data_IF_131224350828
#
_entry.id   IF_131224350828
#
_cell.length_a   1.000
_cell.length_b   1.000
_cell.length_c   1.000
_cell.angle_alpha   90.00
_cell.angle_beta   90.00
_cell.angle_gamma   90.00
#
_symmetry.space_group_name_H-M   'P 1'
#
loop_
_entity.id
_entity.type
_entity.pdbx_description
1 polymer ?
#
# COMPACT_ATOMS: atom_id res chain seq x y z
N UNK A 1 -0.81 1.94 30.48
CA UNK A 1 -0.90 2.82 29.59
C UNK A 1 -1.59 2.44 28.18
N UNK A 2 -2.04 3.09 27.43
CA UNK A 2 -2.94 1.85 26.28
C UNK A 2 -1.98 2.41 24.82
N UNK A 3 -1.09 1.68 24.55
CA UNK A 3 -0.66 1.30 23.74
C UNK A 3 -0.86 1.69 22.39
N UNK A 4 -1.07 3.00 21.78
CA UNK A 4 -1.92 3.66 20.51
C UNK A 4 -1.07 2.78 18.91
N UNK A 5 -1.80 1.79 18.53
CA UNK A 5 -1.58 1.49 17.31
C UNK A 5 -0.92 2.33 16.52
N UNK A 6 0.53 1.56 15.97
CA UNK A 6 1.28 2.23 14.69
C UNK A 6 1.04 1.59 13.74
N UNK A 7 1.00 2.26 12.22
CA UNK A 7 1.47 1.66 11.08
C UNK A 7 2.57 0.91 10.77
N UNK A 8 2.91 -0.21 11.00
CA UNK A 8 4.04 -0.74 10.50
C UNK A 8 4.33 -0.58 8.71
N UNK A 9 5.66 0.32 8.39
CA UNK A 9 5.37 0.37 7.20
C UNK A 9 6.27 -0.29 6.76
N UNK A 10 7.12 -1.12 7.05
CA UNK A 10 7.79 -2.32 5.96
C UNK A 10 6.79 -3.89 5.75
N UNK A 11 6.04 -3.46 6.64
CA UNK A 11 4.96 -4.87 6.25
C UNK A 11 3.89 -4.27 5.85
N UNK A 12 3.30 -2.95 5.68
CA UNK A 12 2.80 -2.84 4.55
C UNK A 12 3.01 -2.21 3.12
N UNK A 13 4.13 -2.18 3.44
CA UNK A 13 4.78 -1.97 1.60
C UNK A 13 5.00 -3.80 1.29
N UNK A 14 5.10 -4.90 1.81
CA UNK A 14 5.24 -5.88 1.79
C UNK A 14 3.34 -6.44 1.30
N UNK A 15 2.79 -5.98 2.06
CA UNK A 15 1.19 -6.44 1.78
C UNK A 15 0.68 -5.98 0.73
N UNK A 16 1.14 -4.77 0.34
CA UNK A 16 0.90 -3.99 -0.62
C UNK A 16 1.46 -4.64 -2.29
N UNK A 17 2.38 -4.99 -1.86
CA UNK A 17 2.89 -6.11 -3.03
C UNK A 17 2.38 -7.37 -3.63
N UNK A 18 1.64 -8.11 -1.78
CA UNK A 18 1.43 -8.98 -1.93
C UNK A 18 -0.11 -9.02 -2.84
N UNK A 19 -0.95 -8.18 -2.40
CA UNK A 19 -2.49 -8.03 -2.83
C UNK A 19 -2.48 -7.30 -4.11
N UNK A 20 -1.04 -6.93 -4.49
CA UNK A 20 -1.26 -6.25 -6.20
C UNK A 20 -0.97 -7.71 -7.17
N UNK A 21 -0.29 -8.60 -6.95
CA UNK A 21 0.27 -9.80 -7.35
C UNK A 21 -0.76 -10.61 -7.35
N UNK A 22 -1.78 -10.53 -5.78
CA UNK A 22 -3.21 -11.45 -5.73
C UNK A 22 -4.08 -10.72 -7.10
N UNK A 23 -4.17 -9.65 -7.29
CA UNK A 23 -4.38 -9.34 -8.04
C UNK A 23 -4.38 -9.31 -10.02
N UNK A 24 -3.51 -10.38 -9.86
CA UNK A 24 -3.03 -10.53 -11.13
C UNK A 24 -2.37 -8.71 -11.64
N UNK A 25 -1.95 -7.73 -11.32
CA UNK A 25 -1.44 -6.58 -11.98
C UNK A 25 -0.19 -6.31 -11.72
N UNK A 26 0.76 -5.96 -12.75
CA UNK A 26 2.08 -5.49 -12.97
C UNK A 26 2.15 -4.29 -12.24
N UNK A 27 3.51 -3.70 -11.84
CA UNK A 27 3.44 -2.50 -11.24
C UNK A 27 3.34 -1.82 -12.50
N UNK A 28 3.53 -2.17 -13.49
CA UNK A 28 3.38 -1.28 -14.58
C UNK A 28 1.72 -0.73 -14.75
N UNK A 29 1.04 -1.90 -14.71
CA UNK A 29 -0.14 -1.98 -14.57
C UNK A 29 -1.01 -0.56 -13.72
N UNK A 30 -0.79 -1.03 -12.15
CA UNK A 30 -1.13 -0.35 -11.04
C UNK A 30 -0.34 1.54 -11.90
N UNK A 31 1.00 1.42 -12.70
CA UNK A 31 1.30 3.06 -12.49
C UNK A 31 0.33 2.97 -13.90
N UNK A 32 0.78 2.95 -14.40
CA UNK A 32 -0.86 3.19 -15.97
C UNK A 32 -2.32 3.62 -15.22
N UNK A 33 -3.30 2.96 -13.94
CA UNK A 33 -3.88 2.98 -13.80
C UNK A 33 -4.26 4.13 -12.46
N UNK A 34 -2.57 4.69 -11.81
CA UNK A 34 -2.71 5.82 -11.27
C UNK A 34 -2.11 6.78 -12.12
N UNK A 35 -2.29 6.66 -13.53
CA UNK A 35 -1.59 8.32 -14.25
C UNK A 35 0.21 8.73 -14.04
N UNK A 36 0.29 7.74 -13.45
CA UNK A 36 1.95 8.47 -12.89
C UNK A 36 2.87 8.18 -13.87
N UNK A 37 3.64 9.39 -13.93
CA UNK A 37 4.76 9.00 -15.31
C UNK A 37 5.78 8.25 -14.85
N UNK A 38 5.88 7.81 -13.46
CA UNK A 38 7.17 6.83 -13.14
C UNK A 38 6.62 5.68 -12.24
N UNK A 39 6.76 4.28 -12.37
CA UNK A 39 6.75 3.46 -11.41
C UNK A 39 7.22 3.99 -9.68
N UNK A 40 7.83 5.06 -9.43
CA UNK A 40 8.90 4.94 -8.45
C UNK A 40 7.93 5.37 -6.95
N UNK A 41 6.63 5.99 -7.36
CA UNK A 41 5.56 5.89 -6.01
C UNK A 41 5.46 4.70 -5.43
N UNK A 42 5.20 3.65 -6.53
CA UNK A 42 4.42 2.12 -6.32
C UNK A 42 5.70 1.49 -5.52
N UNK A 43 7.29 1.28 -6.34
CA UNK A 43 8.44 0.67 -5.67
C UNK A 43 8.58 1.53 -3.87
N UNK A 44 8.40 2.79 -3.70
CA UNK A 44 8.46 3.10 -2.40
C UNK A 44 7.81 2.79 -1.54
N UNK A 45 6.69 2.82 -1.58
CA UNK A 45 5.23 1.97 -1.20
C UNK A 45 5.82 0.23 -0.91
N UNK A 46 6.03 -0.07 -1.92
CA UNK A 46 6.22 -2.28 -2.02
C UNK A 46 7.43 -2.17 -1.02
N UNK A 47 8.49 -0.96 -1.02
CA UNK A 47 9.53 -1.36 0.21
C UNK A 47 9.71 -0.69 1.63
N UNK A 48 8.30 -0.20 1.47
CA UNK A 48 8.15 0.61 3.40
C UNK A 48 9.09 1.60 3.36
N UNK A 49 9.70 2.75 2.29
CA UNK A 49 10.28 3.72 2.25
C UNK A 49 9.37 4.96 2.27
N UNK A 50 7.92 4.87 2.12
CA UNK A 50 7.01 5.94 1.95
C UNK A 50 5.98 5.53 2.46
N UNK A 51 4.47 5.82 3.26
CA UNK A 51 3.24 5.60 2.68
C UNK A 51 2.77 5.92 1.87
N UNK A 52 1.56 5.35 0.68
CA UNK A 52 0.58 6.27 0.22
C UNK A 52 0.06 7.14 0.55
N UNK A 53 -0.17 8.31 -0.02
CA UNK A 53 -1.20 9.38 0.71
C UNK A 53 -2.63 8.73 0.87
N UNK A 54 -3.65 9.37 1.25
CA UNK A 54 -5.07 8.39 1.88
C UNK A 54 -5.75 8.62 0.76
N UNK A 55 -5.42 10.04 -0.76
CA UNK A 55 -6.01 9.61 -2.11
C UNK A 55 -5.48 8.02 -2.28
N UNK A 56 -4.10 7.75 -2.67
CA UNK A 56 -3.76 6.75 -3.19
C UNK A 56 -3.94 5.54 -2.44
N UNK A 57 -4.41 5.72 -0.97
CA UNK A 57 -5.01 4.55 -0.33
C UNK A 57 -6.28 4.25 -1.23
N UNK A 58 -7.03 5.15 -1.07
CA UNK A 58 -8.89 4.88 -1.78
C UNK A 58 -8.45 4.24 -2.90
N UNK A 59 -6.83 4.70 -3.85
CA UNK A 59 -7.49 4.07 -5.40
C UNK A 59 -6.78 2.93 -5.04
N UNK A 60 -5.96 2.63 -4.64
CA UNK A 60 -5.41 1.28 -4.36
C UNK A 60 -6.86 0.44 -3.66
N UNK A 61 -7.56 0.82 -2.87
CA UNK A 61 -8.58 -0.01 -2.10
C UNK A 61 -9.70 -0.73 -3.11
N UNK A 62 -9.54 0.25 -4.18
CA UNK A 62 -10.65 0.42 -5.28
C UNK A 62 -10.12 -0.65 -6.85
N UNK A 63 -8.50 -0.53 -7.09
CA UNK A 63 -8.13 -0.92 -7.81
C UNK A 63 -7.82 -2.72 -7.40
N UNK A 64 -7.73 -2.92 -6.52
CA UNK A 64 -7.36 -4.02 -5.54
C UNK A 64 -8.33 -4.85 -4.90
N UNK A 65 -9.85 -4.02 -5.34
CA UNK A 65 -10.99 -4.72 -4.49
C UNK A 65 -10.96 -5.47 -3.56
N UNK A 66 -9.72 -4.53 -2.39
CA UNK A 66 -9.66 -4.67 -0.60
C UNK A 66 -10.59 -3.59 -0.24
N UNK A 67 -10.26 -3.53 1.43
CA UNK A 67 -10.41 -2.28 1.97
C UNK A 67 -9.42 -2.19 2.27
N UNK A 68 -9.48 -0.51 2.42
CA UNK A 68 -7.82 0.41 3.05
C UNK A 68 -7.23 -0.16 3.98
N UNK A 69 -8.13 -0.81 5.18
CA UNK A 69 -7.62 -1.56 6.67
C UNK A 69 -7.61 -2.95 6.34
N UNK A 70 -7.67 -3.21 5.14
CA UNK A 70 -6.89 -4.78 4.57
C UNK A 70 -5.67 -4.38 4.19
N UNK A 71 -5.23 -2.87 3.57
CA UNK A 71 -3.80 -2.82 2.91
C UNK A 71 -3.02 -2.43 3.77
N UNK A 72 -3.24 -1.64 5.21
CA UNK A 72 -2.60 -1.09 6.63
C UNK A 72 -2.01 -2.70 7.61
N UNK A 73 -0.66 -2.39 7.96
CA UNK A 73 -0.66 -3.47 8.97
C UNK A 73 -0.28 -2.43 10.19
N UNK A 74 -1.07 -3.08 11.10
CA UNK A 74 -0.85 -2.29 12.19
C UNK A 74 0.04 -2.97 13.19
N UNK A 75 0.64 -2.29 14.00
CA UNK A 75 1.20 -2.80 15.51
C UNK A 75 1.32 -2.38 16.84
N UNK A 76 1.38 -2.99 17.64
CA UNK A 76 0.91 -2.32 18.78
C UNK A 76 2.58 -1.33 19.21
N UNK A 77 1.70 0.10 19.23
CA UNK A 77 2.80 1.22 19.66
C UNK A 77 3.69 0.72 21.16
N UNK A 78 4.90 0.73 21.93
CA UNK A 78 5.73 0.67 22.36
C UNK A 78 5.29 1.91 23.47
#
# INVERSE_FOLDING_TARGET
MSDMPVINMAETGKNIERLRKEAGLSVKNLQDLFGFRTPQAIYKWQRGCALPSIDNLVVLSAVLNVKIDDILVLEDGE
#
